data_IF_226531269219
#
_entry.id   IF_226531269219
#
_cell.length_a   1.000
_cell.length_b   1.000
_cell.length_c   1.000
_cell.angle_alpha   90.00
_cell.angle_beta   90.00
_cell.angle_gamma   90.00
#
_symmetry.space_group_name_H-M   'P 1'
#
loop_
_entity.id
_entity.type
_entity.pdbx_description
1 polymer ?
#
# COMPACT_ATOMS: atom_id res chain seq x y z
N UNK A 1 15.14 13.05 17.75
CA UNK A 1 15.47 11.85 16.77
C UNK A 1 14.44 11.70 16.21
N UNK A 2 14.60 11.36 14.18
CA UNK A 2 13.39 10.53 13.83
C UNK A 2 12.77 9.47 14.51
N UNK A 3 11.62 9.19 14.14
CA UNK A 3 11.14 8.25 14.31
C UNK A 3 11.24 6.97 13.72
N UNK A 4 11.71 5.88 14.06
CA UNK A 4 12.56 4.63 13.65
C UNK A 4 11.19 4.16 13.06
N UNK A 5 10.29 3.87 12.51
CA UNK A 5 9.35 3.21 11.96
C UNK A 5 9.94 2.33 10.86
N UNK A 6 10.62 1.18 10.97
CA UNK A 6 11.12 0.47 9.80
C UNK A 6 9.72 -0.58 8.86
N UNK A 7 9.87 -0.71 8.14
CA UNK A 7 9.02 -1.43 7.42
C UNK A 7 8.52 -2.93 7.48
N UNK A 8 9.73 -3.47 8.67
CA UNK A 8 9.31 -4.68 9.21
C UNK A 8 7.73 -4.44 10.78
N UNK A 9 8.12 -3.44 11.18
CA UNK A 9 7.53 -2.88 11.99
C UNK A 9 6.08 -3.02 11.64
N UNK A 10 5.87 -2.14 10.63
CA UNK A 10 4.74 -2.03 9.84
C UNK A 10 4.06 -3.17 9.31
N UNK A 11 4.18 -3.94 9.26
CA UNK A 11 4.36 -5.28 8.56
C UNK A 11 3.78 -5.92 10.22
N UNK A 12 4.88 -5.99 10.88
CA UNK A 12 4.40 -6.97 12.55
C UNK A 12 3.11 -6.36 12.53
N UNK A 13 2.60 -4.81 12.68
CA UNK A 13 1.64 -4.37 13.06
C UNK A 13 0.49 -4.86 12.39
N UNK A 14 0.26 -4.78 11.04
CA UNK A 14 -0.69 -4.80 10.30
C UNK A 14 -0.80 -6.19 10.11
N UNK A 15 0.23 -7.36 10.37
CA UNK A 15 -0.17 -8.82 10.78
C UNK A 15 -0.86 -9.30 12.14
N UNK A 16 -0.62 -8.22 13.18
CA UNK A 16 -1.17 -7.86 14.89
C UNK A 16 -2.59 -7.87 14.52
N UNK A 17 -2.65 -6.51 13.79
CA UNK A 17 -3.99 -5.99 13.71
C UNK A 17 -5.03 -7.41 12.35
N UNK A 18 -4.17 -7.71 11.89
CA UNK A 18 -5.12 -9.15 10.94
C UNK A 18 -5.85 -10.12 11.63
N UNK A 19 -4.70 -10.14 12.10
CA UNK A 19 -4.95 -11.35 13.48
C UNK A 19 -5.55 -10.96 14.28
N UNK A 20 -5.79 -9.70 15.17
CA UNK A 20 -7.18 -9.62 16.02
C UNK A 20 -8.60 -10.09 15.41
N UNK A 21 -8.75 -9.97 14.19
CA UNK A 21 -10.05 -10.60 14.26
C UNK A 21 -10.38 -11.89 13.99
N UNK A 22 -9.38 -12.88 13.68
CA UNK A 22 -9.33 -14.14 13.94
C UNK A 22 -9.52 -14.75 15.07
N UNK A 23 -9.46 -14.14 16.40
CA UNK A 23 -9.38 -14.30 17.60
C UNK A 23 -7.98 -15.27 18.18
N UNK A 24 -6.92 -14.53 19.60
CA UNK A 24 -5.99 -15.47 20.18
C UNK A 24 -6.77 -15.97 21.27
N UNK A 25 -6.69 -17.44 21.28
CA UNK A 25 -6.95 -17.55 22.08
C UNK A 25 -8.76 -17.85 22.73
N UNK A 26 -9.59 -18.03 23.81
CA UNK A 26 -10.36 -17.60 23.97
C UNK A 26 -11.36 -16.08 24.39
N UNK A 27 -10.64 -14.66 23.80
CA UNK A 27 -10.84 -13.42 23.71
C UNK A 27 -11.23 -13.61 22.46
N UNK A 28 -12.35 -13.38 21.62
CA UNK A 28 -12.59 -12.50 20.74
C UNK A 28 -13.01 -11.04 20.59
N UNK A 29 -12.78 -10.38 19.77
CA UNK A 29 -12.42 -9.12 19.58
C UNK A 29 -13.62 -8.84 18.87
N UNK A 30 -14.71 -7.93 19.11
CA UNK A 30 -15.91 -7.36 17.85
C UNK A 30 -15.27 -6.32 17.44
N UNK A 31 -14.85 -6.50 16.10
CA UNK A 31 -15.20 -4.94 15.70
C UNK A 31 -15.83 -4.30 14.30
N UNK A 32 -16.46 -3.31 14.64
CA UNK A 32 -17.61 -2.67 13.76
C UNK A 32 -16.93 -1.67 12.96
N UNK A 33 -17.44 -1.30 11.31
CA UNK A 33 -17.42 -0.57 10.49
C UNK A 33 -18.51 0.54 10.10
N UNK A 34 -18.75 1.59 10.80
CA UNK A 34 -19.98 2.28 10.27
C UNK A 34 -19.66 3.59 9.17
N UNK A 35 -20.62 3.69 8.55
CA UNK A 35 -20.36 5.09 7.26
C UNK A 35 -21.40 5.94 8.35
N UNK A 36 -20.64 6.98 8.46
CA UNK A 36 -21.18 8.52 9.22
C UNK A 36 -21.63 9.34 8.24
N UNK A 37 -22.85 10.11 8.09
CA UNK A 37 -22.89 11.20 7.29
C UNK A 37 -21.90 12.27 7.27
N UNK A 38 -21.54 12.98 5.81
CA UNK A 38 -20.86 13.64 6.08
C UNK A 38 -21.08 15.15 7.08
N UNK A 39 -20.19 15.22 7.67
CA UNK A 39 -20.01 16.75 8.42
C UNK A 39 -20.22 17.80 7.18
N UNK A 40 -20.77 18.69 7.63
CA UNK A 40 -21.09 20.36 6.47
C UNK A 40 -19.73 20.89 7.21
N UNK A 41 -18.91 21.39 6.04
CA UNK A 41 -18.04 22.32 6.54
C UNK A 41 -18.27 23.83 7.03
N UNK A 42 -18.35 23.66 8.27
CA UNK A 42 -19.09 25.25 9.15
C UNK A 42 -17.72 26.35 9.52
N UNK A 43 -18.11 27.40 8.55
CA UNK A 43 -16.70 28.53 8.72
C UNK A 43 -16.61 28.04 10.46
N UNK A 44 -15.74 28.37 11.05
CA UNK A 44 -15.56 28.67 11.95
C UNK A 44 -15.62 27.59 13.40
N UNK A 45 -16.16 26.62 13.09
CA UNK A 45 -15.66 25.44 13.82
C UNK A 45 -14.91 24.75 13.34
N UNK A 46 -13.50 24.89 14.41
CA UNK A 46 -12.07 24.06 14.20
C UNK A 46 -12.10 22.72 14.26
N UNK A 47 -13.61 22.13 14.75
CA UNK A 47 -13.54 20.54 15.55
C UNK A 47 -14.04 19.57 14.61
N UNK A 48 -15.03 19.89 13.31
CA UNK A 48 -15.52 19.10 12.51
C UNK A 48 -15.89 20.29 11.35
N UNK A 49 -15.25 19.32 9.92
CA UNK A 49 -15.35 19.68 8.92
C UNK A 49 -14.31 20.90 8.70
N UNK A 50 -13.24 21.27 9.60
CA UNK A 50 -12.60 21.79 8.63
C UNK A 50 -11.72 21.73 7.85
N UNK A 51 -12.01 22.70 6.64
CA UNK A 51 -11.08 22.87 5.83
C UNK A 51 -9.48 22.34 5.81
N UNK A 52 -9.07 22.67 6.57
CA UNK A 52 -7.53 22.18 7.01
C UNK A 52 -7.11 20.80 7.80
N UNK A 53 -8.25 20.34 8.31
CA UNK A 53 -8.07 19.09 8.55
C UNK A 53 -7.06 18.35 7.15
N UNK A 54 -5.92 17.36 8.30
CA UNK A 54 -5.02 16.84 7.31
C UNK A 54 -3.71 17.57 6.88
N UNK A 55 -3.63 19.05 7.06
CA UNK A 55 -2.87 20.48 6.51
C UNK A 55 -1.59 20.18 7.79
N UNK A 56 -0.53 20.54 7.04
CA UNK A 56 0.52 20.52 8.59
C UNK A 56 0.14 21.68 9.66
N UNK A 57 -0.84 22.27 9.18
CA UNK A 57 -1.29 23.46 10.61
C UNK A 57 -2.73 23.28 10.93
N UNK A 58 -3.39 21.99 10.61
CA UNK A 58 -5.11 21.74 10.52
C UNK A 58 -5.41 20.38 11.10
N UNK A 59 -3.83 20.15 11.68
CA UNK A 59 -4.42 18.43 12.31
C UNK A 59 -5.04 19.00 13.65
N UNK A 60 -6.27 18.86 14.03
CA UNK A 60 -6.54 19.39 15.40
C UNK A 60 -5.69 18.17 16.82
N UNK A 61 -6.00 18.49 17.47
CA UNK A 61 -5.65 17.73 18.91
C UNK A 61 -7.19 16.73 18.90
N UNK A 62 -6.09 15.42 19.40
CA UNK A 62 -7.25 14.29 19.69
C UNK A 62 -8.29 14.89 20.78
N UNK A 63 -9.49 15.11 20.50
CA UNK A 63 -10.73 15.24 21.23
C UNK A 63 -11.20 14.36 21.74
N UNK A 64 -11.25 14.06 23.20
CA UNK A 64 -11.81 12.56 23.81
C UNK A 64 -12.87 13.58 24.81
N UNK A 65 -14.34 13.22 24.12
CA UNK A 65 -15.24 14.02 25.05
C UNK A 65 -16.26 13.13 24.51
N UNK A 66 -17.67 13.17 25.37
CA UNK A 66 -18.94 12.82 25.49
C UNK A 66 -19.57 13.55 23.77
N UNK A 67 -19.46 14.70 23.80
CA UNK A 67 -19.96 15.20 22.52
C UNK A 67 -19.67 14.96 20.97
N UNK A 68 -18.18 14.15 21.08
CA UNK A 68 -18.00 13.59 19.77
C UNK A 68 -18.37 12.34 20.06
N UNK A 69 -18.44 11.74 20.86
CA UNK A 69 -19.13 10.06 20.65
C UNK A 69 -20.62 9.48 19.93
N UNK A 70 -21.29 11.14 21.01
CA UNK A 70 -22.38 11.40 20.31
C UNK A 70 -22.67 11.59 18.72
N UNK A 71 -22.18 12.09 18.72
CA UNK A 71 -21.81 13.03 17.56
C UNK A 71 -21.72 11.77 16.49
N UNK A 72 -20.64 10.48 16.49
CA UNK A 72 -20.24 9.70 15.63
C UNK A 72 -21.80 8.84 16.11
N UNK A 73 -22.27 8.29 16.98
CA UNK A 73 -23.70 7.55 17.15
C UNK A 73 -24.59 8.61 16.43
N UNK A 74 -24.63 9.45 16.45
CA UNK A 74 -25.73 9.98 16.20
C UNK A 74 -26.01 10.03 14.37
N UNK A 75 -24.67 10.52 13.77
CA UNK A 75 -24.63 10.38 11.76
C UNK A 75 -24.40 9.01 11.81
N UNK A 76 -24.19 7.87 12.35
CA UNK A 76 -24.43 6.89 11.61
C UNK A 76 -25.03 6.43 11.22
N UNK A 77 -25.00 6.00 9.57
CA UNK A 77 -25.94 5.80 8.48
C UNK A 77 -26.04 4.36 8.31
N UNK A 78 -24.94 3.63 8.51
CA UNK A 78 -24.63 2.23 8.40
C UNK A 78 -24.05 1.85 9.01
N UNK A 79 -24.35 0.04 10.12
CA UNK A 79 -23.20 -0.49 10.81
C UNK A 79 -22.63 -1.36 10.65
N UNK A 80 -21.98 -2.32 10.10
CA UNK A 80 -21.36 -3.42 9.81
C UNK A 80 -20.48 -4.03 10.67
N UNK A 81 -20.29 -5.63 11.31
CA UNK A 81 -19.76 -6.30 11.56
C UNK A 81 -18.40 -6.40 10.81
N UNK A 82 -17.21 -6.56 11.13
CA UNK A 82 -15.94 -6.81 10.32
C UNK A 82 -15.85 -8.11 11.07
N UNK A 83 -15.92 -9.29 10.24
CA UNK A 83 -14.96 -9.96 10.41
C UNK A 83 -13.80 -11.00 9.41
N UNK A 84 -12.91 -12.25 10.43
CA UNK A 84 -11.77 -12.13 9.67
C UNK A 84 -11.75 -12.36 8.15
N UNK A 85 -13.34 -12.75 7.40
CA UNK A 85 -13.31 -12.59 5.67
C UNK A 85 -13.11 -11.47 5.16
N UNK A 86 -13.60 -10.11 6.19
CA UNK A 86 -13.57 -8.80 5.53
C UNK A 86 -12.54 -8.42 5.36
N UNK A 87 -11.30 -8.71 6.19
CA UNK A 87 -10.43 -8.04 6.24
C UNK A 87 -9.71 -9.15 5.21
N UNK A 88 -8.59 -7.71 4.58
CA UNK A 88 -7.48 -8.46 3.37
C UNK A 88 -6.39 -7.73 3.55
N UNK A 89 -5.01 -8.58 3.10
CA UNK A 89 -3.67 -7.73 2.95
C UNK A 89 -3.65 -7.24 1.69
N UNK A 90 -3.93 -5.98 1.28
CA UNK A 90 -3.77 -5.32 0.24
C UNK A 90 -2.32 -4.55 -0.42
N UNK A 91 -1.78 -4.38 -1.39
CA UNK A 91 -0.88 -3.88 -1.96
C UNK A 91 -1.17 -2.39 -2.81
N UNK A 92 -0.17 -1.92 -3.24
CA UNK A 92 -0.81 -0.56 -4.19
C UNK A 92 -0.12 -1.77 -5.54
N UNK A 93 -1.39 -0.70 -6.43
CA UNK A 93 -1.89 -1.65 -7.71
C UNK A 93 -0.76 -0.35 -8.52
N UNK A 94 0.27 -0.53 -9.26
CA UNK A 94 0.86 0.08 -10.31
C UNK A 94 0.60 -1.14 -11.28
N UNK A 95 0.09 -0.77 -12.35
CA UNK A 95 -0.18 -1.28 -13.90
C UNK A 95 1.19 -0.94 -14.65
N UNK A 96 1.49 -1.93 -15.41
CA UNK A 96 2.47 -1.80 -16.21
C UNK A 96 2.29 -0.89 -17.19
N UNK A 97 3.01 0.23 -17.89
CA UNK A 97 2.78 1.56 -18.85
C UNK A 97 4.55 1.16 -19.44
N UNK A 98 4.64 1.22 -20.73
CA UNK A 98 5.74 1.49 -21.66
C UNK A 98 6.36 1.87 -21.56
N UNK A 99 7.99 2.20 -21.46
CA UNK A 99 8.62 3.14 -21.28
C UNK A 99 9.01 3.79 -19.68
N UNK A 100 8.26 3.38 -18.84
CA UNK A 100 8.17 3.65 -17.19
C UNK A 100 9.89 2.76 -16.89
N UNK A 101 10.39 3.39 -15.73
CA UNK A 101 11.66 2.77 -15.20
C UNK A 101 10.84 2.38 -13.84
N UNK A 102 11.18 0.71 -13.31
CA UNK A 102 10.35 0.26 -12.12
C UNK A 102 11.72 0.15 -11.21
N UNK A 103 11.20 0.09 -10.20
CA UNK A 103 12.30 -0.51 -9.00
C UNK A 103 13.06 -1.75 -8.85
N UNK A 104 13.93 -2.39 -8.78
CA UNK A 104 14.14 -3.73 -8.45
C UNK A 104 13.93 -3.84 -6.71
N UNK A 105 13.61 -5.22 -6.64
CA UNK A 105 13.09 -5.92 -5.61
C UNK A 105 14.25 -6.04 -4.62
N UNK A 106 14.05 -5.44 -3.53
CA UNK A 106 14.94 -5.69 -2.33
C UNK A 106 15.00 -5.83 -1.18
N UNK A 107 14.88 -7.02 -0.12
CA UNK A 107 14.36 -7.82 1.07
C UNK A 107 14.42 -6.69 1.83
N UNK A 108 15.21 -5.76 2.11
CA UNK A 108 16.11 -4.66 2.83
C UNK A 108 15.81 -3.50 2.84
N UNK A 109 14.86 -2.73 2.15
CA UNK A 109 14.80 -1.73 2.01
C UNK A 109 14.68 -0.67 3.32
N UNK A 110 15.34 0.21 3.02
CA UNK A 110 14.95 1.29 4.23
C UNK A 110 15.64 2.50 4.00
N UNK A 111 15.95 3.77 4.82
CA UNK A 111 16.78 4.73 4.95
C UNK A 111 17.72 5.07 4.62
N UNK A 112 18.55 3.96 5.07
CA UNK A 112 20.29 3.83 4.73
C UNK A 112 20.81 2.88 3.73
N UNK A 113 20.05 1.97 3.55
CA UNK A 113 20.48 0.44 2.74
C UNK A 113 19.26 1.05 1.73
N UNK A 114 19.61 2.05 0.99
CA UNK A 114 18.80 2.03 -0.66
C UNK A 114 18.77 1.49 -1.56
N UNK A 115 18.42 0.79 -2.70
CA UNK A 115 18.85 0.33 -3.64
C UNK A 115 19.74 1.32 -4.77
N UNK A 116 20.73 0.70 -5.16
CA UNK A 116 21.57 2.16 -5.51
C UNK A 116 20.82 2.44 -7.26
N UNK A 117 20.14 1.18 -7.70
CA UNK A 117 18.84 1.74 -8.49
C UNK A 117 17.81 2.09 -8.66
N UNK A 118 17.54 2.15 -7.37
CA UNK A 118 16.43 3.21 -6.85
C UNK A 118 15.93 4.54 -6.33
N UNK A 119 15.60 5.21 -7.12
CA UNK A 119 15.26 6.33 -5.71
C UNK A 119 14.24 5.88 -4.73
N UNK A 120 13.89 5.39 -4.57
CA UNK A 120 12.63 4.82 -3.26
C UNK A 120 13.55 4.47 -2.37
N UNK A 121 13.05 5.55 -1.20
CA UNK A 121 13.70 5.09 0.23
C UNK A 121 13.22 4.36 1.32
N UNK A 122 11.95 3.57 0.85
CA UNK A 122 11.62 2.47 1.84
C UNK A 122 10.80 1.21 0.49
N UNK A 123 10.71 0.33 1.04
CA UNK A 123 10.06 -0.59 0.25
C UNK A 123 8.66 -0.67 -0.17
N UNK A 124 7.72 0.53 0.45
CA UNK A 124 6.72 0.60 0.63
C UNK A 124 6.30 1.94 -0.55
N UNK A 125 7.24 2.84 -0.32
CA UNK A 125 7.39 3.89 -2.39
C UNK A 125 8.16 3.43 -2.88
N UNK A 126 8.58 2.03 -2.94
CA UNK A 126 9.11 1.13 -4.30
C UNK A 126 8.09 0.45 -5.14
N UNK A 127 8.28 0.83 -6.55
CA UNK A 127 7.16 0.38 -7.67
C UNK A 127 8.58 -0.99 -8.19
N UNK A 128 8.52 -2.18 -7.45
CA UNK A 128 8.74 -3.81 -7.93
C UNK A 128 8.24 -3.82 -8.55
N UNK A 129 6.89 -3.69 -7.88
CA UNK A 129 5.74 -5.23 -9.12
C UNK A 129 4.74 -4.27 -9.62
N UNK A 130 4.04 -5.10 -10.36
CA UNK A 130 2.90 -4.31 -11.59
C UNK A 130 2.77 -5.32 -12.09
N UNK A 131 1.00 -5.01 -12.63
CA UNK A 131 -0.13 -5.31 -12.99
C UNK A 131 -0.15 -5.61 -14.36
N UNK A 132 0.11 -6.15 -15.11
CA UNK A 132 0.20 -6.70 -16.57
C UNK A 132 -1.71 -5.96 -17.10
N UNK A 133 -1.85 -5.53 -18.60
CA UNK A 133 -3.17 -5.75 -19.01
C UNK A 133 -3.94 -7.08 -18.79
N UNK A 134 -3.63 -7.77 -18.44
CA UNK A 134 -4.20 -9.63 -18.16
C UNK A 134 -4.80 -9.53 -16.80
N UNK A 135 -4.33 -8.47 -15.65
CA UNK A 135 -4.14 -8.80 -14.29
C UNK A 135 -3.26 -9.91 -13.88
N UNK A 136 -2.10 -10.31 -14.45
CA UNK A 136 -0.90 -11.16 -13.79
C UNK A 136 0.02 -9.97 -13.53
N UNK A 137 0.55 -10.40 -12.18
CA UNK A 137 1.26 -9.39 -11.37
C UNK A 137 2.43 -10.43 -11.11
N UNK A 138 3.85 -9.00 -11.09
CA UNK A 138 5.10 -9.45 -11.26
C UNK A 138 6.28 -9.01 -10.66
N UNK A 139 6.83 -9.03 -10.09
CA UNK A 139 7.85 -8.57 -9.37
C UNK A 139 9.30 -8.28 -9.84
N UNK A 140 9.64 -7.13 -10.50
CA UNK A 140 11.14 -6.67 -10.97
C UNK A 140 11.98 -7.10 -9.64
N UNK A 141 12.90 -8.42 -10.42
CA UNK A 141 14.37 -8.44 -10.11
C UNK A 141 15.71 -8.11 -10.18
N UNK A 142 15.16 -7.72 -11.57
CA UNK A 142 16.45 -6.98 -12.55
C UNK A 142 15.76 -6.01 -13.41
N UNK A 143 15.90 -4.33 -13.18
CA UNK A 143 15.50 -3.59 -14.16
C UNK A 143 16.48 -2.91 -14.86
N UNK A 144 17.57 -3.63 -15.76
CA UNK A 144 18.23 -3.16 -17.02
C UNK A 144 19.20 -2.66 -16.33
N UNK A 145 19.43 -2.25 -14.97
CA UNK A 145 20.58 -0.83 -14.49
C UNK A 145 22.07 -1.70 -14.72
N UNK A 146 22.79 -0.25 -15.53
CA UNK A 146 24.13 -0.56 -16.08
C UNK A 146 24.76 0.89 -15.42
N UNK A 147 26.28 1.40 -16.04
CA UNK A 147 26.80 2.13 -15.28
C UNK A 147 26.00 3.78 -16.06
N UNK A 148 25.73 3.35 -17.78
CA UNK A 148 24.96 4.48 -18.10
C UNK A 148 23.30 4.90 -17.47
N UNK A 149 23.16 3.57 -17.30
CA UNK A 149 21.61 4.00 -16.52
C UNK A 149 21.44 3.55 -15.17
N UNK A 150 21.83 4.33 -13.62
CA UNK A 150 22.27 3.44 -12.81
C UNK A 150 20.97 3.33 -11.86
N UNK A 151 19.93 3.94 -12.56
CA UNK A 151 17.92 3.64 -11.75
C UNK A 151 17.79 2.58 -12.58
N UNK A 152 18.01 2.05 -13.66
CA UNK A 152 17.56 0.73 -14.30
C UNK A 152 17.37 1.41 -15.76
N UNK A 153 16.82 0.84 -16.78
CA UNK A 153 16.03 1.44 -18.08
C UNK A 153 14.88 1.16 -18.05
N UNK A 154 14.24 2.06 -19.20
CA UNK A 154 12.89 2.03 -19.14
C UNK A 154 12.68 0.54 -19.67
N UNK A 155 11.14 -0.10 -19.18
CA UNK A 155 10.44 -1.47 -19.43
C UNK A 155 9.94 -1.21 -21.02
N UNK A 156 10.38 -2.42 -22.02
CA UNK A 156 10.17 -2.00 -23.15
C UNK A 156 9.23 -2.94 -23.57
N UNK A 157 8.81 -4.19 -23.19
CA UNK A 157 8.55 -5.04 -23.26
C UNK A 157 7.59 -5.50 -22.09
N UNK A 158 5.80 -5.99 -22.27
CA UNK A 158 5.12 -6.18 -20.97
C UNK A 158 5.45 -7.54 -20.98
N UNK A 159 5.34 -7.88 -19.55
CA UNK A 159 6.06 -9.08 -19.07
C UNK A 159 3.94 -10.05 -19.14
N UNK A 160 4.26 -10.86 -20.12
CA UNK A 160 2.56 -11.74 -19.94
C UNK A 160 2.62 -13.39 -19.52
N UNK A 161 4.33 -13.51 -19.29
CA UNK A 161 4.03 -15.51 -19.00
C UNK A 161 3.50 -16.01 -17.35
N UNK A 162 3.24 -17.21 -17.01
CA UNK A 162 2.88 -17.68 -15.96
C UNK A 162 4.01 -18.61 -15.57
N UNK A 163 5.01 -18.68 -15.77
CA UNK A 163 6.40 -19.20 -15.18
C UNK A 163 6.40 -18.60 -13.78
N UNK A 164 7.02 -19.55 -13.58
CA UNK A 164 7.66 -19.18 -12.17
C UNK A 164 8.69 -18.66 -11.57
N UNK A 165 9.30 -19.13 -12.81
CA UNK A 165 11.00 -19.23 -13.31
C UNK A 165 10.97 -17.72 -13.83
N UNK A 166 12.36 -16.69 -12.90
CA UNK A 166 12.42 -15.57 -13.65
C UNK A 166 12.50 -15.56 -15.09
N UNK A 167 11.81 -14.66 -15.89
CA UNK A 167 12.07 -14.53 -17.44
C UNK A 167 12.17 -13.01 -17.96
N UNK A 168 12.84 -12.63 -18.80
CA UNK A 168 12.83 -11.14 -19.67
C UNK A 168 11.29 -11.40 -20.19
N UNK A 169 11.02 -10.47 -20.44
CA UNK A 169 9.96 -10.12 -20.98
C UNK A 169 10.42 -9.28 -22.81
N UNK A 170 9.30 -10.08 -23.57
CA UNK A 170 9.62 -10.05 -24.92
C UNK A 170 11.12 -10.48 -25.61
N UNK A 171 11.76 -9.08 -26.13
CA UNK A 171 13.11 -9.78 -26.76
C UNK A 171 14.21 -9.66 -25.56
N UNK A 172 13.60 -9.27 -23.99
CA UNK A 172 14.77 -9.03 -22.75
C UNK A 172 15.93 -7.81 -23.29
N UNK A 173 15.73 -7.32 -24.11
CA UNK A 173 16.85 -5.99 -24.88
C UNK A 173 16.51 -4.65 -23.70
N UNK A 174 15.61 -4.93 -22.75
CA UNK A 174 15.64 -3.81 -21.65
C UNK A 174 16.01 -3.81 -20.68
N UNK A 175 16.91 -5.16 -20.27
CA UNK A 175 17.60 -5.84 -19.13
C UNK A 175 16.60 -6.48 -18.35
N UNK A 176 15.18 -6.21 -18.67
CA UNK A 176 14.47 -6.34 -17.30
C UNK A 176 14.14 -8.53 -17.08
N UNK A 177 14.22 -8.12 -16.42
CA UNK A 177 13.59 -9.96 -15.32
C UNK A 177 12.63 -9.87 -14.46
N UNK A 178 11.82 -10.70 -14.92
CA UNK A 178 10.32 -10.57 -14.10
C UNK A 178 10.42 -11.67 -13.22
N UNK A 179 9.52 -11.82 -12.28
CA UNK A 179 9.11 -12.97 -11.58
C UNK A 179 7.79 -13.10 -11.76
N UNK A 180 6.85 -14.31 -12.16
CA UNK A 180 5.52 -14.09 -12.33
C UNK A 180 5.13 -14.68 -10.44
N UNK A 181 4.26 -13.77 -9.83
CA UNK A 181 3.84 -14.05 -8.84
C UNK A 181 2.37 -14.63 -8.67
N UNK A 182 1.46 -14.38 -9.43
CA UNK A 182 -0.14 -14.38 -9.44
C UNK A 182 -0.97 -13.86 -10.07
N UNK A 183 -1.99 -14.30 -10.52
CA UNK A 183 -3.77 -13.81 -10.99
C UNK A 183 -4.36 -13.19 -10.27
N UNK A 184 -4.33 -11.77 -9.95
CA UNK A 184 -5.28 -11.03 -9.72
C UNK A 184 -6.91 -11.17 -9.79
N UNK A 185 -6.96 -11.89 -9.39
CA UNK A 185 -9.11 -12.06 -9.52
C UNK A 185 -9.95 -10.89 -8.64
N UNK A 186 -9.51 -9.64 -8.57
CA UNK A 186 -10.16 -8.76 -8.17
C UNK A 186 -10.63 -8.11 -9.52
N UNK A 187 -11.56 -8.54 -9.96
CA UNK A 187 -13.19 -8.00 -10.21
C UNK A 187 -13.79 -6.92 -9.69
N UNK A 188 -13.65 -5.92 -10.30
CA UNK A 188 -14.31 -4.95 -9.23
C UNK A 188 -14.90 -3.82 -10.57
#
# INVERSE_FOLDING_TARGET
MPAIITDQFRILNAETFAQSFTGIGTTTNYYYTFLGHPQPTFTGITDYGDPLWGTVNGTPPPKDSFQQENLYHDSMLFLKRVTASDVRRVVRRYNWELGITYDMYKNNYDIDNKSPQSSATTLYGSKFFIVNSEFKVYACLNNGANPEFPKGQKSLAEPNFVDVTPQAAGTGSDGYLWKYLYLSLIHI
#
